data_IF_209741881817
#
_entry.id   IF_209741881817
#
_cell.length_a   1.000
_cell.length_b   1.000
_cell.length_c   1.000
_cell.angle_alpha   90.00
_cell.angle_beta   90.00
_cell.angle_gamma   90.00
#
_symmetry.space_group_name_H-M   'P 1'
#
loop_
_entity.id
_entity.type
_entity.pdbx_description
1 polymer ?
#
# COMPACT_ATOMS: atom_id res chain seq x y z
N UNK A 1 2.79 -5.69 -16.85
CA UNK A 1 2.83 -4.82 -16.49
C UNK A 1 1.65 -4.54 -15.85
N UNK A 2 1.40 -3.93 -14.79
CA UNK A 2 0.35 -3.59 -13.40
C UNK A 2 -0.50 -2.54 -14.35
N UNK A 3 -1.63 -2.93 -13.80
CA UNK A 3 -2.54 -1.38 -13.88
C UNK A 3 -2.97 -1.13 -12.75
N UNK A 4 -2.52 -1.71 -11.65
CA UNK A 4 -2.86 -0.88 -10.24
C UNK A 4 -2.72 0.13 -10.23
N UNK A 5 -1.89 0.73 -10.72
CA UNK A 5 -1.29 2.15 -9.98
C UNK A 5 -1.99 3.13 -10.62
N UNK A 6 -2.91 2.93 -11.94
CA UNK A 6 -3.45 4.11 -12.54
C UNK A 6 -4.91 4.15 -12.18
N UNK A 7 -5.72 2.76 -11.24
CA UNK A 7 -7.15 2.73 -10.65
C UNK A 7 -6.84 3.57 -9.46
N UNK A 8 -8.16 3.73 -9.33
CA UNK A 8 -8.60 4.24 -7.93
C UNK A 8 -9.24 3.72 -6.95
N UNK A 9 -9.12 3.96 -5.77
CA UNK A 9 -9.67 3.01 -4.78
C UNK A 9 -11.23 3.33 -4.62
N UNK A 10 -11.72 2.57 -4.23
CA UNK A 10 -13.40 2.23 -4.00
C UNK A 10 -14.15 2.03 -3.12
N UNK A 11 -15.46 2.78 -1.91
CA UNK A 11 -15.55 2.24 -0.74
C UNK A 11 -15.56 0.89 -0.53
N UNK A 12 -15.30 0.24 0.42
CA UNK A 12 -15.51 -0.93 0.49
C UNK A 12 -16.31 -1.63 1.94
N UNK A 13 -17.39 -0.35 2.37
CA UNK A 13 -18.09 -0.61 3.25
C UNK A 13 -19.77 -1.88 3.01
N UNK A 14 -20.09 -2.76 4.01
CA UNK A 14 -20.43 -3.73 3.48
C UNK A 14 -20.06 -5.15 2.84
N UNK A 15 -18.68 -4.65 2.28
CA UNK A 15 -17.80 -6.10 1.45
C UNK A 15 -17.47 -6.72 2.77
N UNK A 16 -16.92 -7.76 1.70
CA UNK A 16 -15.85 -8.88 1.95
C UNK A 16 -14.73 -9.00 2.02
N UNK A 17 -13.70 -9.32 3.33
CA UNK A 17 -12.48 -9.32 2.16
C UNK A 17 -12.10 -10.21 0.96
N UNK A 18 -11.14 -9.97 0.48
CA UNK A 18 -10.67 -10.82 -0.87
C UNK A 18 -10.15 -12.02 -0.12
N UNK A 19 -10.80 -12.93 -0.89
CA UNK A 19 -9.86 -14.65 -0.86
C UNK A 19 -8.74 -14.53 -1.10
N UNK A 20 -8.35 -15.85 -0.32
CA UNK A 20 -6.68 -15.69 -0.11
C UNK A 20 -6.14 -15.85 -1.05
N UNK A 21 -6.89 -16.53 -2.58
CA UNK A 21 -6.55 -16.96 -3.82
C UNK A 21 -6.04 -15.52 -4.89
N UNK A 22 -7.10 -14.82 -4.76
CA UNK A 22 -7.06 -13.58 -5.58
C UNK A 22 -6.38 -12.30 -4.96
N UNK A 23 -6.39 -12.27 -3.90
CA UNK A 23 -5.43 -11.83 -2.80
C UNK A 23 -3.60 -11.78 -3.43
N UNK A 24 -3.92 -13.22 -3.64
CA UNK A 24 -2.37 -13.63 -3.81
C UNK A 24 -1.88 -13.77 -5.36
N UNK A 25 -3.09 -13.66 -6.32
CA UNK A 25 -3.05 -13.27 -7.80
C UNK A 25 -2.97 -11.57 -8.14
N UNK A 26 -2.82 -10.38 -7.32
CA UNK A 26 -3.08 -9.51 -7.23
C UNK A 26 -1.47 -9.27 -6.45
N UNK A 27 -0.47 -10.20 -5.74
CA UNK A 27 0.43 -10.23 -5.18
C UNK A 27 1.06 -10.27 -6.04
N UNK A 28 1.05 -11.03 -6.93
CA UNK A 28 2.08 -11.19 -8.18
C UNK A 28 2.09 -9.94 -8.65
N UNK A 29 1.42 -9.23 -8.98
CA UNK A 29 1.74 -7.95 -10.04
C UNK A 29 2.82 -7.14 -8.86
N UNK A 30 2.74 -6.57 -7.29
CA UNK A 30 3.73 -6.51 -6.84
C UNK A 30 5.44 -6.40 -6.90
N UNK A 31 5.82 -5.93 -6.63
CA UNK A 31 7.32 -6.04 -6.42
C UNK A 31 7.98 -5.73 -5.14
N UNK A 32 8.40 -7.17 -4.21
CA UNK A 32 8.47 -6.92 -3.03
C UNK A 32 8.02 -6.81 -2.00
N UNK A 33 6.17 -6.55 -1.92
CA UNK A 33 5.26 -6.79 -1.21
C UNK A 33 5.11 -7.88 -0.75
N UNK A 34 4.52 -8.04 0.64
CA UNK A 34 4.01 -9.56 1.13
C UNK A 34 3.01 -9.18 2.16
N UNK A 35 2.36 -10.39 2.01
CA UNK A 35 1.33 -10.73 3.35
C UNK A 35 1.52 -11.16 4.21
N UNK A 36 1.46 -10.54 5.56
CA UNK A 36 1.91 -10.76 6.73
C UNK A 36 0.83 -10.39 7.74
N UNK A 37 0.13 -11.75 8.40
CA UNK A 37 -0.90 -11.38 9.80
C UNK A 37 -2.10 -10.61 8.72
N UNK A 38 -2.29 -10.80 7.53
CA UNK A 38 -3.58 -10.16 6.98
C UNK A 38 -3.17 -8.77 6.24
N UNK A 39 -1.82 -8.06 6.45
CA UNK A 39 -1.99 -6.60 6.17
C UNK A 39 -0.61 -7.34 5.05
N UNK A 40 -1.18 -6.25 3.48
CA UNK A 40 0.28 -6.13 3.03
C UNK A 40 1.50 -4.90 3.02
N UNK A 41 2.38 -5.92 3.51
CA UNK A 41 3.49 -5.02 3.87
C UNK A 41 4.53 -4.57 2.84
N UNK A 42 5.33 -3.73 3.13
CA UNK A 42 6.80 -3.35 2.10
C UNK A 42 7.73 -2.68 3.05
N UNK A 43 8.69 -2.73 3.51
CA UNK A 43 9.78 -1.55 3.86
C UNK A 43 10.53 -1.05 2.78
N UNK A 44 10.27 0.29 2.75
CA UNK A 44 11.17 1.08 1.82
C UNK A 44 12.41 1.62 2.19
N UNK A 45 13.39 1.57 1.85
CA UNK A 45 14.71 2.15 2.18
C UNK A 45 15.10 3.32 1.42
N UNK A 46 15.72 4.19 1.94
CA UNK A 46 16.12 5.66 2.10
C UNK A 46 17.68 5.84 2.49
N UNK A 47 18.55 7.16 1.71
CA UNK A 47 19.45 7.16 2.37
C UNK A 47 19.45 7.91 3.88
N UNK A 48 18.53 8.65 4.36
CA UNK A 48 18.82 9.36 5.47
C UNK A 48 17.37 9.74 5.82
N UNK A 49 17.07 10.51 6.93
CA UNK A 49 15.73 10.48 7.16
C UNK A 49 15.10 11.87 6.28
N UNK A 50 15.61 12.97 5.60
CA UNK A 50 14.86 13.73 4.77
C UNK A 50 14.21 12.78 3.73
N UNK A 51 15.06 12.19 3.02
CA UNK A 51 14.34 11.26 2.42
C UNK A 51 13.14 10.69 2.35
N UNK A 52 13.38 9.86 3.73
CA UNK A 52 12.21 8.89 4.65
C UNK A 52 11.31 9.95 4.75
N UNK A 53 11.38 10.75 5.21
CA UNK A 53 10.07 11.87 5.48
C UNK A 53 9.46 12.19 4.28
N UNK A 54 10.39 12.92 3.07
CA UNK A 54 9.55 12.90 1.80
C UNK A 54 8.92 12.45 0.89
N UNK A 55 9.09 10.73 1.73
CA UNK A 55 8.33 9.75 0.94
C UNK A 55 7.14 9.62 2.11
N UNK A 56 7.46 9.40 2.96
CA UNK A 56 6.39 9.67 3.75
C UNK A 56 5.31 10.88 3.59
N UNK A 57 5.90 12.23 3.07
CA UNK A 57 5.05 13.25 2.54
C UNK A 57 4.02 13.24 1.26
N UNK A 58 5.10 12.39 0.50
CA UNK A 58 4.25 12.28 -0.93
C UNK A 58 2.82 11.16 -0.82
N UNK A 59 3.29 10.12 0.30
CA UNK A 59 2.65 9.17 0.55
C UNK A 59 1.35 9.65 0.99
N UNK A 60 1.10 10.23 1.98
CA UNK A 60 -0.07 11.05 2.77
C UNK A 60 -0.78 11.64 1.57
N UNK A 61 0.11 12.27 0.39
CA UNK A 61 -1.20 12.30 -0.73
C UNK A 61 -1.87 11.79 -1.33
N UNK A 62 -1.16 10.62 -1.19
CA UNK A 62 -2.12 9.09 -2.12
C UNK A 62 -3.02 8.96 -1.01
N UNK A 63 -2.66 8.96 0.16
CA UNK A 63 -3.62 8.28 1.11
C UNK A 63 -4.62 9.23 1.43
N UNK A 64 -4.80 10.46 0.77
CA UNK A 64 -5.81 11.74 0.85
C UNK A 64 -6.42 11.66 -0.56
N UNK A 65 -6.06 11.31 -1.63
CA UNK A 65 -6.58 11.46 -2.65
C UNK A 65 -7.74 9.65 -2.99
N UNK A 66 -7.18 9.00 -2.37
CA UNK A 66 -7.81 7.59 -2.70
C UNK A 66 -8.74 7.25 -1.37
N UNK A 67 -8.65 8.15 -0.56
CA UNK A 67 -9.48 8.10 1.00
C UNK A 67 -9.33 6.45 1.83
N UNK A 68 -8.23 6.30 1.55
CA UNK A 68 -7.39 4.52 1.95
C UNK A 68 -5.81 4.94 2.98
N UNK A 69 -5.71 4.87 4.06
CA UNK A 69 -4.68 5.10 4.44
C UNK A 69 -3.59 3.88 5.30
N UNK A 70 -2.08 3.48 4.79
CA UNK A 70 -1.77 2.43 5.60
C UNK A 70 -0.95 2.67 6.98
N UNK A 71 -0.94 1.82 7.81
CA UNK A 71 -0.12 2.20 8.99
C UNK A 71 1.28 2.46 8.69
N UNK A 72 2.09 2.89 8.94
CA UNK A 72 3.36 3.05 8.68
C UNK A 72 4.22 3.44 9.67
N UNK A 73 5.46 2.86 9.89
CA UNK A 73 6.45 2.89 10.94
C UNK A 73 7.96 3.50 9.98
N UNK A 74 8.30 4.76 10.73
CA UNK A 74 9.33 5.61 10.29
C UNK A 74 10.07 5.33 11.10
N UNK A 75 11.49 4.91 10.56
CA UNK A 75 12.98 5.39 11.40
C UNK A 75 13.39 5.93 10.55
N UNK A 76 14.91 6.19 10.63
CA UNK A 76 15.96 7.55 9.75
C UNK A 76 15.72 6.70 8.64
N UNK A 77 16.26 5.91 8.04
CA UNK A 77 16.25 5.57 6.79
C UNK A 77 15.78 4.50 6.04
N UNK A 78 14.18 4.75 6.34
CA UNK A 78 13.68 3.80 6.23
C UNK A 78 11.85 3.39 7.00
N UNK A 79 11.06 2.86 5.83
CA UNK A 79 9.33 3.44 6.60
C UNK A 79 8.90 1.59 6.14
N UNK A 80 8.29 1.60 7.04
CA UNK A 80 8.01 0.17 6.66
C UNK A 80 6.15 0.54 6.41
N UNK A 81 5.68 0.18 5.29
CA UNK A 81 4.13 0.52 4.79
C UNK A 81 3.43 -0.73 5.28
N UNK A 82 2.29 -0.70 6.12
CA UNK A 82 1.15 -1.74 6.52
C UNK A 82 0.05 -0.87 5.57
N UNK A 83 -0.80 -2.13 4.48
CA UNK A 83 -2.00 -2.30 4.22
C UNK A 83 -2.80 -3.02 4.42
N UNK A 84 -4.47 -2.68 5.49
CA UNK A 84 -5.09 -3.69 5.14
C UNK A 84 -6.85 -2.33 5.25
N UNK A 85 -7.68 -3.65 5.23
CA UNK A 85 -9.30 -2.51 4.80
C UNK A 85 -9.81 -2.79 5.86
N UNK A 86 -10.31 -2.21 6.99
CA UNK A 86 -11.02 -2.09 8.49
C UNK A 86 -12.03 -2.83 8.05
N UNK A 87 -12.78 -1.63 7.19
CA UNK A 87 -14.05 -2.24 7.29
C UNK A 87 -14.33 -3.40 6.75
N UNK A 88 -13.26 -4.13 5.98
CA UNK A 88 -13.72 -5.80 5.29
C UNK A 88 -13.14 -6.59 6.25
N UNK A 89 -12.27 -6.12 7.51
CA UNK A 89 -11.40 -6.93 8.38
C UNK A 89 -10.57 -7.77 7.60
N UNK A 90 -9.76 -7.49 6.79
CA UNK A 90 -8.94 -8.35 5.97
C UNK A 90 -7.61 -7.21 4.55
N UNK A 91 -8.09 -7.90 3.57
CA UNK A 91 -7.35 -7.42 2.28
C UNK A 91 -8.59 -6.81 1.52
N UNK A 92 -8.50 -5.58 0.57
CA UNK A 92 -9.32 -5.30 -0.40
C UNK A 92 -9.02 -4.98 -1.65
N UNK A 93 -9.26 -4.91 -2.92
CA UNK A 93 -8.16 -4.17 -4.13
C UNK A 93 -7.43 -2.62 -3.52
N UNK A 94 -8.23 -2.05 -3.31
CA UNK A 94 -7.56 -1.32 -2.66
C UNK A 94 -6.53 -0.59 -1.70
N UNK A 95 -5.58 -1.90 -1.13
CA UNK A 95 -4.76 -2.57 -0.56
C UNK A 95 -4.10 -2.29 -1.40
N UNK A 96 -3.81 -3.31 -2.90
CA UNK A 96 -2.89 -3.53 -3.83
C UNK A 96 -2.92 -1.83 -4.67
N UNK A 97 -4.01 -1.05 -4.86
CA UNK A 97 -4.24 0.15 -5.52
C UNK A 97 -3.04 0.83 -4.96
N UNK A 98 -3.12 1.12 -3.58
CA UNK A 98 -2.55 1.99 -2.65
C UNK A 98 -0.88 1.58 -3.12
N UNK A 99 -0.73 0.31 -2.79
CA UNK A 99 0.41 -0.15 -2.71
C UNK A 99 1.05 0.01 -3.93
N UNK A 100 1.05 -0.21 -5.06
CA UNK A 100 1.30 0.02 -6.46
C UNK A 100 1.37 1.80 -6.72
N UNK A 101 0.44 2.55 -5.80
CA UNK A 101 1.06 3.99 -6.10
C UNK A 101 2.08 4.19 -4.78
N UNK A 102 2.14 3.92 -3.97
CA UNK A 102 3.18 3.86 -3.11
C UNK A 102 4.61 3.38 -3.83
N UNK A 103 4.99 2.69 -5.05
CA UNK A 103 6.05 2.57 -5.27
C UNK A 103 6.08 3.38 -6.57
N UNK A 104 5.11 3.29 -6.99
CA UNK A 104 4.86 4.17 -8.51
C UNK A 104 5.95 6.02 -8.18
N UNK A 105 5.33 6.71 -6.43
CA UNK A 105 6.21 7.50 -5.86
C UNK A 105 7.73 7.61 -5.96
N UNK A 106 8.54 6.37 -6.21
CA UNK A 106 10.08 6.11 -6.30
C UNK A 106 10.94 6.39 -7.98
N UNK A 107 9.73 6.26 -8.56
CA UNK A 107 10.29 5.81 -10.31
C UNK A 107 9.62 7.57 -10.53
N UNK A 108 11.18 7.76 -11.11
CA UNK A 108 11.67 9.31 -11.44
C UNK A 108 12.38 8.93 -12.83
#
# INVERSE_FOLDING_TARGET
>A
MSDLAIKHCAPCEGGTALPDITARELLVQLKAWEIIEGQLVKTFAFKNYYETMAFVNALSWVSHKEDHHPELRVHYNKCEVRYDTHSVQGLSENDFICAAKADALLKF
#
